data_IF_310943756518
#
_entry.id   IF_310943756518
#
_cell.length_a   1.000
_cell.length_b   1.000
_cell.length_c   1.000
_cell.angle_alpha   90.00
_cell.angle_beta   90.00
_cell.angle_gamma   90.00
#
_symmetry.space_group_name_H-M   'P 1'
#
loop_
_entity.id
_entity.type
_entity.pdbx_description
1 polymer ?
#
# COMPACT_ATOMS: atom_id res chain seq x y z
N UNK A 1 22.44 -32.21 -42.77
CA UNK A 1 20.92 -32.28 -42.63
C UNK A 1 20.45 -33.70 -41.76
N UNK A 2 19.92 -33.66 -40.87
CA UNK A 2 19.17 -34.85 -40.07
C UNK A 2 17.96 -34.38 -39.78
N UNK A 3 16.70 -34.81 -39.85
CA UNK A 3 15.86 -34.61 -39.04
C UNK A 3 15.57 -36.06 -38.30
N UNK A 4 14.79 -36.19 -37.10
CA UNK A 4 14.21 -36.58 -36.20
C UNK A 4 13.13 -36.60 -35.51
N UNK A 5 11.93 -36.74 -36.27
CA UNK A 5 11.61 -37.63 -35.13
C UNK A 5 10.23 -36.41 -33.97
N UNK A 6 9.21 -36.66 -33.64
CA UNK A 6 8.44 -37.74 -33.49
C UNK A 6 6.85 -37.51 -33.48
N UNK A 7 5.95 -37.89 -34.02
CA UNK A 7 5.01 -37.98 -34.45
C UNK A 7 4.10 -38.25 -32.88
N UNK A 8 2.13 -37.89 -32.59
CA UNK A 8 1.22 -38.64 -31.80
C UNK A 8 1.28 -37.59 -30.53
N UNK A 9 -0.06 -37.18 -30.54
CA UNK A 9 -1.63 -37.17 -30.08
C UNK A 9 -1.44 -37.06 -28.48
N UNK A 10 -2.68 -36.99 -28.12
CA UNK A 10 -4.29 -36.88 -28.47
C UNK A 10 -5.12 -36.50 -27.42
N UNK A 11 -6.03 -35.79 -27.46
CA UNK A 11 -7.19 -35.10 -26.85
C UNK A 11 -6.89 -35.50 -25.59
N UNK A 12 -8.58 -34.66 -24.37
CA UNK A 12 -9.26 -33.34 -24.70
C UNK A 12 -9.91 -33.32 -23.26
N UNK A 13 -10.64 -32.11 -23.39
CA UNK A 13 -12.02 -32.14 -22.20
C UNK A 13 -11.19 -31.24 -20.76
N UNK A 14 -11.89 -30.05 -20.54
CA UNK A 14 -12.91 -29.82 -19.70
C UNK A 14 -12.56 -30.67 -18.30
N UNK A 15 -12.25 -29.53 -17.32
CA UNK A 15 -12.61 -29.38 -16.12
C UNK A 15 -12.90 -27.68 -15.26
N UNK A 16 -13.71 -27.51 -14.74
CA UNK A 16 -14.44 -26.41 -13.90
C UNK A 16 -12.96 -25.64 -13.54
N UNK A 17 -12.32 -24.36 -13.76
CA UNK A 17 -11.59 -24.14 -12.78
C UNK A 17 -12.25 -24.17 -10.89
N UNK A 18 -11.40 -24.69 -10.05
CA UNK A 18 -12.43 -25.16 -8.97
C UNK A 18 -11.64 -23.68 -8.68
N UNK A 19 -12.71 -22.59 -7.46
CA UNK A 19 -12.38 -21.47 -6.97
C UNK A 19 -11.78 -22.12 -5.98
N UNK A 20 -10.11 -21.21 -5.98
CA UNK A 20 -8.96 -21.53 -5.28
C UNK A 20 -9.87 -21.01 -3.48
N UNK A 21 -10.20 -22.11 -2.44
CA UNK A 21 -10.38 -21.63 -1.93
C UNK A 21 -8.96 -21.29 -1.17
N UNK A 22 -8.61 -19.94 -0.85
CA UNK A 22 -7.90 -18.81 -0.60
C UNK A 22 -6.78 -19.68 0.60
N UNK A 23 -6.13 -21.00 0.35
CA UNK A 23 -5.64 -21.37 1.22
C UNK A 23 -3.91 -20.58 1.50
N UNK A 24 -4.00 -19.76 2.15
CA UNK A 24 -2.30 -19.56 3.05
C UNK A 24 -1.52 -18.90 2.27
N UNK A 25 -1.64 -17.59 2.03
CA UNK A 25 0.15 -16.84 1.66
C UNK A 25 0.28 -15.95 3.38
N UNK A 26 0.97 -16.60 4.18
CA UNK A 26 1.30 -15.79 5.32
C UNK A 26 1.68 -14.90 4.97
N UNK A 27 0.97 -13.66 5.55
CA UNK A 27 1.65 -12.68 5.40
C UNK A 27 3.49 -12.08 5.89
N UNK A 28 3.99 -11.23 5.68
CA UNK A 28 5.37 -11.30 5.98
C UNK A 28 5.81 -11.07 7.13
N UNK A 29 6.45 -12.14 8.00
CA UNK A 29 7.06 -12.16 9.41
C UNK A 29 7.64 -10.84 9.90
N UNK A 30 6.51 -10.00 10.54
CA UNK A 30 6.73 -9.83 11.77
C UNK A 30 7.22 -10.55 12.51
N UNK A 31 8.66 -10.55 13.32
CA UNK A 31 8.57 -11.41 14.60
C UNK A 31 7.97 -10.66 15.59
N UNK A 32 7.04 -11.71 16.14
CA UNK A 32 6.58 -11.13 17.55
C UNK A 32 7.69 -10.80 18.19
N UNK A 33 7.19 -9.41 18.54
CA UNK A 33 8.03 -8.12 19.11
C UNK A 33 9.36 -7.05 18.39
N UNK A 34 9.21 -7.48 16.96
CA UNK A 34 9.37 -5.97 16.23
C UNK A 34 8.71 -4.37 16.43
N UNK A 35 9.58 -3.97 16.87
CA UNK A 35 8.77 -2.37 16.90
C UNK A 35 9.87 -1.31 16.80
N UNK A 36 9.44 -0.70 15.58
CA UNK A 36 9.85 0.68 14.92
C UNK A 36 9.46 1.61 15.65
N UNK A 37 9.85 2.54 16.64
CA UNK A 37 9.34 4.06 17.13
C UNK A 37 9.87 4.93 16.24
N UNK A 38 8.71 5.68 15.67
CA UNK A 38 9.06 7.27 14.90
C UNK A 38 9.05 7.72 15.97
N UNK A 39 9.72 9.55 15.71
CA UNK A 39 9.79 10.72 16.50
C UNK A 39 9.13 11.43 15.88
N UNK A 40 7.68 11.51 15.62
CA UNK A 40 7.32 12.26 15.08
C UNK A 40 6.55 13.49 16.01
N UNK A 41 6.77 13.97 17.25
CA UNK A 41 5.85 14.81 17.83
C UNK A 41 4.35 14.32 18.16
N UNK A 42 3.48 15.28 17.79
CA UNK A 42 2.21 14.73 18.32
C UNK A 42 1.62 14.45 17.35
N UNK A 43 1.11 13.07 16.87
CA UNK A 43 0.12 12.20 16.39
C UNK A 43 -1.25 12.36 16.63
N UNK A 44 -1.98 13.19 15.47
CA UNK A 44 -3.12 12.86 15.47
C UNK A 44 -3.99 11.56 15.06
N UNK A 45 -3.28 10.90 14.29
CA UNK A 45 -4.11 9.86 13.50
C UNK A 45 -3.03 9.14 11.91
N UNK A 46 -3.02 7.83 11.43
CA UNK A 46 -2.63 7.11 11.14
C UNK A 46 -3.49 6.32 10.34
N UNK A 47 -2.93 6.03 8.82
CA UNK A 47 -3.83 4.76 8.37
C UNK A 47 -2.61 3.72 7.51
N UNK A 48 -2.88 2.78 7.08
CA UNK A 48 -2.17 1.92 6.57
C UNK A 48 -2.91 1.79 5.26
N UNK A 49 -2.35 1.80 3.78
CA UNK A 49 -3.13 1.59 2.58
C UNK A 49 -3.55 0.10 2.10
N UNK A 50 -4.69 0.03 0.98
CA UNK A 50 -4.91 -0.80 1.14
C UNK A 50 -4.62 -2.37 0.56
N UNK A 51 -3.50 -1.70 -0.34
CA UNK A 51 -2.34 -3.20 -0.02
C UNK A 51 -1.07 -3.64 0.43
N UNK A 52 -1.14 -2.87 1.94
CA UNK A 52 -0.28 -2.48 2.85
C UNK A 52 0.98 -2.86 2.58
N UNK A 53 1.35 -1.58 1.26
CA UNK A 53 2.35 -0.76 0.59
C UNK A 53 3.01 0.41 1.63
N UNK A 54 1.86 0.71 2.35
CA UNK A 54 1.93 2.39 2.85
C UNK A 54 1.36 2.76 4.05
N UNK A 55 2.31 3.37 4.62
CA UNK A 55 1.13 3.96 6.08
C UNK A 55 1.64 5.77 6.17
N UNK A 56 0.56 6.30 6.50
CA UNK A 56 0.56 8.06 6.42
C UNK A 56 0.29 7.79 7.69
N UNK A 57 0.93 9.07 7.88
CA UNK A 57 0.70 9.56 9.54
C UNK A 57 0.66 10.90 9.97
N UNK A 58 -0.35 11.29 10.24
CA UNK A 58 -0.62 12.69 10.67
C UNK A 58 0.47 13.28 11.74
N UNK A 59 0.69 14.80 11.44
CA UNK A 59 2.24 15.14 12.54
C UNK A 59 2.30 16.55 12.47
N UNK A 60 1.34 17.28 13.25
CA UNK A 60 2.12 19.04 13.99
C UNK A 60 1.66 19.60 12.30
N UNK A 61 0.54 19.58 11.40
CA UNK A 61 0.21 20.62 10.29
C UNK A 61 0.97 19.55 9.11
N UNK A 62 1.72 18.07 9.42
CA UNK A 62 2.06 17.75 7.95
C UNK A 62 1.01 16.38 7.86
N UNK A 63 1.40 15.46 6.75
CA UNK A 63 1.24 13.72 6.74
C UNK A 63 2.90 13.34 6.06
N UNK A 64 3.42 12.83 6.67
CA UNK A 64 4.06 11.74 6.51
C UNK A 64 4.06 10.23 6.06
N UNK A 65 4.46 10.27 4.71
CA UNK A 65 4.14 8.88 4.07
C UNK A 65 5.09 8.09 3.88
N UNK A 66 5.03 7.04 4.57
CA UNK A 66 6.16 5.54 4.51
C UNK A 66 6.00 4.57 3.76
N UNK A 67 7.13 3.74 3.52
CA UNK A 67 6.73 2.50 3.13
C UNK A 67 6.39 1.10 4.41
N UNK A 68 5.76 0.59 3.78
CA UNK A 68 5.45 -0.23 5.18
C UNK A 68 5.64 -1.79 4.63
N UNK A 69 5.87 -2.71 4.76
CA UNK A 69 6.53 -2.57 6.69
C UNK A 69 7.54 -1.83 7.28
N UNK A 70 8.47 -1.55 6.30
CA UNK A 70 10.00 -1.22 6.67
C UNK A 70 10.17 0.03 7.09
N UNK A 71 8.98 0.85 7.15
CA UNK A 71 8.81 2.56 7.64
C UNK A 71 9.97 3.57 7.06
N UNK A 72 10.20 2.91 5.57
CA UNK A 72 11.23 3.41 5.09
C UNK A 72 10.58 5.28 4.66
N UNK A 73 11.42 6.47 5.17
CA UNK A 73 9.89 7.29 4.56
C UNK A 73 9.86 7.60 2.88
N UNK A 74 8.89 8.09 2.50
CA UNK A 74 8.59 8.66 1.39
C UNK A 74 8.64 9.79 0.81
N UNK A 75 7.44 10.70 1.42
CA UNK A 75 6.97 11.86 1.29
C UNK A 75 6.40 12.25 2.59
N UNK A 76 6.64 14.04 2.31
CA UNK A 76 6.02 14.87 3.40
C UNK A 76 4.97 15.22 2.64
N UNK A 77 3.92 15.80 3.17
CA UNK A 77 2.75 16.19 2.64
C UNK A 77 2.25 17.37 3.52
N UNK A 78 2.71 18.93 3.01
CA UNK A 78 2.23 19.68 4.23
C UNK A 78 0.69 19.93 4.07
N UNK A 79 0.04 19.66 5.04
CA UNK A 79 -1.20 20.63 5.71
C UNK A 79 -1.57 21.89 5.77
N UNK A 80 -1.60 23.04 4.81
CA UNK A 80 -1.64 23.94 4.97
C UNK A 80 -3.23 24.53 5.11
N UNK A 81 -3.60 24.64 6.75
CA UNK A 81 -4.34 24.80 7.25
C UNK A 81 -4.97 24.27 8.90
N UNK A 82 -3.80 23.64 9.22
CA UNK A 82 -3.97 22.85 10.88
C UNK A 82 -3.83 21.77 10.82
N UNK A 83 -4.09 20.59 11.78
CA UNK A 83 -3.94 19.38 12.09
C UNK A 83 -5.16 18.97 11.81
N UNK A 84 -4.57 17.98 11.26
CA UNK A 84 -5.48 16.46 10.49
C UNK A 84 -6.61 15.99 11.96
N UNK A 85 -7.90 15.36 11.15
CA UNK A 85 -8.39 14.89 12.38
C UNK A 85 -8.98 13.56 11.73
N UNK A 86 -8.42 13.53 10.15
CA UNK A 86 -9.30 11.73 9.34
C UNK A 86 -7.88 12.21 8.14
N UNK A 87 -7.58 10.79 7.93
CA UNK A 87 -6.95 10.23 7.46
C UNK A 87 -7.09 9.11 6.56
N UNK A 88 -7.19 8.60 5.49
CA UNK A 88 -8.16 7.48 4.44
C UNK A 88 -7.10 7.87 3.87
N UNK A 89 -6.81 6.04 3.04
CA UNK A 89 -6.37 6.11 1.48
C UNK A 89 -7.57 5.90 0.82
N UNK A 90 -8.02 5.93 -0.27
CA UNK A 90 -8.64 5.65 -0.97
C UNK A 90 -9.11 3.69 -1.12
N UNK A 91 -9.80 3.26 -1.92
CA UNK A 91 -9.85 1.73 -2.13
C UNK A 91 -8.92 1.04 -2.89
N UNK A 92 -8.46 1.84 -3.97
CA UNK A 92 -7.33 1.35 -5.11
C UNK A 92 -5.95 2.11 -4.57
N UNK A 93 -5.81 2.82 -3.57
CA UNK A 93 -4.68 3.37 -2.94
C UNK A 93 -3.99 4.23 -3.58
N UNK A 94 -4.25 4.78 -4.42
CA UNK A 94 -4.02 5.82 -5.69
C UNK A 94 -3.68 6.90 -4.92
N UNK A 95 -5.09 7.20 -3.78
CA UNK A 95 -5.67 8.51 -3.19
C UNK A 95 -5.17 8.30 -2.00
N UNK A 96 -4.77 9.80 -0.99
CA UNK A 96 -5.20 9.67 0.31
C UNK A 96 -5.78 11.23 0.60
N UNK A 97 -6.69 11.06 1.38
CA UNK A 97 -7.20 12.10 2.07
C UNK A 97 -7.46 12.84 3.16
N UNK A 98 -7.19 13.59 3.68
CA UNK A 98 -7.43 14.71 4.79
C UNK A 98 -8.23 15.51 5.15
N UNK A 99 -8.80 15.03 6.36
CA UNK A 99 -9.46 16.13 6.34
C UNK A 99 -9.20 17.26 7.37
N UNK A 100 -9.61 18.48 7.72
CA UNK A 100 -8.58 19.38 8.42
C UNK A 100 -10.14 20.20 9.23
N UNK A 101 -9.95 20.57 10.18
CA UNK A 101 -10.66 22.00 10.63
C UNK A 101 -11.74 22.42 9.40
N UNK A 102 -10.99 23.08 8.34
CA UNK A 102 -11.73 24.14 7.37
C UNK A 102 -11.78 23.48 6.07
N UNK A 103 -10.82 22.09 5.65
CA UNK A 103 -10.83 21.25 4.34
C UNK A 103 -10.60 20.01 4.85
N UNK A 104 -10.74 19.44 3.54
CA UNK A 104 -10.54 18.31 2.96
C UNK A 104 -9.16 18.38 1.87
N UNK A 105 -8.21 17.75 1.90
CA UNK A 105 -7.09 17.56 1.31
C UNK A 105 -7.15 16.65 0.75
N UNK A 106 -6.45 16.13 -0.76
CA UNK A 106 -6.03 14.93 -1.40
C UNK A 106 -5.20 15.02 -2.44
N UNK A 107 -4.34 14.52 -2.43
CA UNK A 107 -3.23 13.54 -3.11
C UNK A 107 -3.27 12.55 -3.39
N UNK A 108 -2.79 12.37 -4.61
CA UNK A 108 -2.81 11.25 -5.78
C UNK A 108 -1.29 10.93 -5.33
N UNK A 109 -1.12 9.73 -4.93
CA UNK A 109 0.19 8.78 -4.87
C UNK A 109 0.99 7.87 -5.77
N UNK A 110 0.47 7.93 -6.75
CA UNK A 110 0.91 7.52 -7.96
C UNK A 110 2.64 6.67 -7.64
N UNK A 111 2.48 5.42 -7.94
CA UNK A 111 3.94 5.08 -8.04
C UNK A 111 5.33 5.39 -9.03
N UNK A 112 4.78 6.26 -9.70
CA UNK A 112 5.68 6.82 -10.91
C UNK A 112 6.12 8.41 -10.82
N UNK A 113 6.80 8.71 -9.61
CA UNK A 113 7.67 10.41 -9.75
C UNK A 113 7.20 11.40 -9.03
N UNK A 114 7.40 11.16 -8.14
CA UNK A 114 7.20 12.79 -7.29
C UNK A 114 8.52 13.82 -8.13
N UNK A 115 8.61 13.90 -9.36
CA UNK A 115 9.16 15.06 -9.83
C UNK A 115 8.79 16.62 -9.35
N UNK A 116 9.69 16.86 -8.80
CA UNK A 116 9.30 18.60 -8.18
C UNK A 116 9.67 19.26 -9.19
#
# INVERSE_FOLDING_TARGET
MGRKGALVALLLAGALVPCPAAQGESHPNFPLGAVATLDLGWLSELAISPDGELLAIAALGKVEVFSFPDVEPMVTLDLPGGNAFSVAFSPDGENLAVGTFSAVHIWELSSQEISF
#
